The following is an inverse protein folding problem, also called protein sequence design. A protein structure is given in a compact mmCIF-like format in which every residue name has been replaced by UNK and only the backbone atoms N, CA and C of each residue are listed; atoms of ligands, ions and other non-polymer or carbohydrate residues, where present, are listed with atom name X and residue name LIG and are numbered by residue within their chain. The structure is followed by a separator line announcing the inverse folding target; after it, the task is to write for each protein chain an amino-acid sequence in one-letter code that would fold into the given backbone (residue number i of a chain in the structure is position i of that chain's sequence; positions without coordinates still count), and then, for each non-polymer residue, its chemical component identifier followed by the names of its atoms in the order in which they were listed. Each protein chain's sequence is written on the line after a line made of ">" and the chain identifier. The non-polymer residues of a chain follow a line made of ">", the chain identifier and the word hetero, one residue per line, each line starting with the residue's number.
data_IF_015963483502
#
_entry.id   IF_015963483502
#
_cell.length_a   1.000
_cell.length_b   1.000
_cell.length_c   1.000
_cell.angle_alpha   90.00
_cell.angle_beta   90.00
_cell.angle_gamma   90.00
#
_symmetry.space_group_name_H-M   'P 1'
#
loop_
_entity.id
_entity.type
_entity.pdbx_description
1 polymer ?
#
# COMPACT_ATOMS: atom_id res chain seq x y z
N UNK A 1 27.72 -5.94 -28.33
CA UNK A 1 26.96 -5.43 -27.63
C UNK A 1 26.08 -6.74 -26.59
N UNK A 2 27.03 -6.29 -25.68
CA UNK A 2 26.57 -7.46 -24.76
C UNK A 2 25.27 -7.40 -24.10
N UNK A 3 24.06 -8.17 -24.21
CA UNK A 3 23.01 -8.39 -23.26
C UNK A 3 23.13 -8.14 -22.09
N UNK A 4 23.03 -7.18 -21.10
CA UNK A 4 23.03 -7.03 -19.83
C UNK A 4 22.26 -8.43 -19.55
N UNK A 5 21.94 -9.63 -19.05
CA UNK A 5 21.17 -10.11 -18.57
C UNK A 5 20.36 -9.31 -17.74
N UNK A 6 19.22 -9.27 -17.72
CA UNK A 6 17.90 -8.65 -16.96
C UNK A 6 17.75 -9.88 -16.04
N UNK A 7 18.54 -9.71 -14.49
CA UNK A 7 17.92 -10.18 -13.12
C UNK A 7 16.98 -9.60 -12.52
N UNK A 8 16.19 -10.42 -13.21
CA UNK A 8 14.57 -10.30 -11.94
C UNK A 8 14.67 -10.35 -10.71
N UNK A 9 15.22 -9.29 -9.79
CA UNK A 9 15.20 -10.08 -8.75
C UNK A 9 14.13 -9.64 -7.72
N UNK A 10 13.57 -10.85 -7.21
CA UNK A 10 12.89 -11.43 -6.68
C UNK A 10 12.85 -11.38 -5.39
N UNK A 11 12.01 -10.46 -4.37
CA UNK A 11 11.57 -10.62 -3.11
C UNK A 11 11.93 -11.90 -2.20
N UNK A 12 12.50 -12.23 -1.55
CA UNK A 12 12.40 -13.43 -0.72
C UNK A 12 11.43 -13.37 0.26
N UNK A 13 11.06 -14.81 0.36
CA UNK A 13 9.56 -15.10 1.02
C UNK A 13 9.75 -14.99 2.39
N UNK A 14 10.93 -14.69 2.75
CA UNK A 14 11.28 -14.12 4.26
C UNK A 14 10.91 -12.89 4.62
N UNK A 15 11.27 -11.94 3.65
CA UNK A 15 11.03 -10.80 3.56
C UNK A 15 9.48 -10.44 3.38
N UNK A 16 8.60 -11.27 2.68
CA UNK A 16 7.52 -11.07 2.52
C UNK A 16 6.48 -11.45 3.76
N UNK A 17 7.42 -12.31 4.42
CA UNK A 17 6.29 -12.79 5.30
C UNK A 17 6.94 -11.85 6.95
N UNK A 18 8.21 -11.27 6.55
CA UNK A 18 8.18 -10.19 7.76
C UNK A 18 7.14 -8.58 7.17
N UNK A 19 6.60 -8.54 6.28
CA UNK A 19 6.15 -7.44 5.86
C UNK A 19 4.35 -7.76 6.25
N UNK A 20 3.93 -9.06 5.90
CA UNK A 20 2.67 -9.27 6.77
C UNK A 20 2.34 -9.83 8.05
N UNK A 21 3.88 -10.03 8.89
CA UNK A 21 3.78 -10.26 10.25
C UNK A 21 3.31 -8.60 10.94
N UNK A 22 4.22 -7.50 10.04
CA UNK A 22 4.80 -6.32 10.83
C UNK A 22 2.89 -5.44 10.39
N UNK A 23 2.00 -6.01 9.38
CA UNK A 23 0.91 -5.42 9.21
C UNK A 23 -0.01 -6.09 10.01
N UNK A 24 -0.16 -7.35 10.02
CA UNK A 24 -1.04 -7.81 11.10
C UNK A 24 -0.56 -7.68 12.65
N UNK A 25 0.45 -7.20 12.70
CA UNK A 25 0.67 -6.53 14.63
C UNK A 25 0.26 -5.24 14.62
N UNK A 26 -0.04 -4.64 13.23
CA UNK A 26 -0.65 -3.32 13.60
C UNK A 26 -1.73 -3.39 13.46
N UNK A 27 -2.68 -4.01 12.67
CA UNK A 27 -3.67 -4.20 12.47
C UNK A 27 -4.04 -4.52 13.90
N UNK A 28 -3.58 -5.80 14.71
CA UNK A 28 -3.92 -5.80 16.37
C UNK A 28 -3.88 -5.07 16.95
N UNK A 29 -2.49 -3.95 17.44
CA UNK A 29 -2.44 -2.97 18.35
C UNK A 29 -3.44 -1.71 17.83
N UNK A 30 -4.07 -1.72 16.85
CA UNK A 30 -5.16 -0.79 16.54
C UNK A 30 -6.25 -1.29 17.00
N UNK A 31 -6.70 -2.54 16.84
CA UNK A 31 -8.01 -3.86 16.93
C UNK A 31 -7.91 -3.57 18.64
N UNK A 32 -6.67 -4.05 19.26
CA UNK A 32 -6.68 -4.07 20.67
C UNK A 32 -6.84 -2.48 21.46
N UNK A 33 -6.31 -1.43 20.81
CA UNK A 33 -6.04 0.00 21.11
C UNK A 33 -7.87 0.61 21.12
N UNK A 34 -8.58 0.13 20.26
CA UNK A 34 -9.79 0.40 19.99
C UNK A 34 -10.75 -0.09 20.90
N UNK A 35 -10.65 -1.65 21.30
CA UNK A 35 -11.36 -2.70 21.59
C UNK A 35 -11.59 -1.87 23.79
N UNK A 36 -10.31 -1.92 24.06
CA UNK A 36 -9.74 -1.58 25.06
C UNK A 36 -10.30 0.19 25.78
N UNK A 37 -10.80 0.95 24.57
CA UNK A 37 -11.15 2.02 25.29
C UNK A 37 -12.09 2.56 26.06
N UNK A 38 -11.57 3.41 27.07
CA UNK A 38 -12.74 3.75 27.90
C UNK A 38 -13.21 5.20 27.31
N UNK A 39 -14.24 4.96 26.61
CA UNK A 39 -14.61 6.45 25.77
C UNK A 39 -16.66 5.79 25.73
N UNK A 40 -17.36 6.70 25.21
CA UNK A 40 -18.28 6.79 24.65
C UNK A 40 -18.86 5.55 23.38
N UNK A 41 -19.58 4.68 22.75
CA UNK A 41 -19.62 4.04 22.08
C UNK A 41 -19.46 4.23 20.37
N UNK A 42 -20.15 5.70 20.46
CA UNK A 42 -20.17 6.38 19.29
C UNK A 42 -19.02 7.12 18.80
N UNK A 43 -17.73 7.09 19.73
CA UNK A 43 -16.77 7.63 19.20
C UNK A 43 -15.75 6.34 19.01
N UNK A 44 -15.71 5.31 19.49
CA UNK A 44 -15.10 4.05 19.20
C UNK A 44 -15.40 3.76 17.93
N UNK A 45 -16.98 3.75 17.61
CA UNK A 45 -17.44 3.42 16.25
C UNK A 45 -16.92 4.54 14.69
N UNK A 46 -16.83 6.05 15.49
CA UNK A 46 -16.67 6.90 14.51
C UNK A 46 -14.95 6.29 13.88
N UNK A 47 -14.11 6.12 15.34
CA UNK A 47 -12.83 5.75 14.89
C UNK A 47 -12.81 4.58 14.39
N UNK A 48 -13.47 3.40 14.52
CA UNK A 48 -13.05 2.39 13.74
C UNK A 48 -13.17 2.75 12.24
N UNK A 49 -14.19 3.35 12.11
CA UNK A 49 -14.91 4.04 10.66
C UNK A 49 -14.01 4.49 9.85
N UNK A 50 -13.11 5.48 10.66
CA UNK A 50 -12.09 6.59 10.09
C UNK A 50 -10.78 5.61 9.95
N UNK A 51 -10.54 4.81 10.91
CA UNK A 51 -8.94 3.66 10.97
C UNK A 51 -9.39 2.86 9.43
N UNK A 52 -10.61 2.43 9.17
CA UNK A 52 -10.93 1.52 7.73
C UNK A 52 -10.92 2.15 6.76
N UNK A 53 -11.13 3.40 6.75
CA UNK A 53 -11.40 4.52 5.37
C UNK A 53 -10.12 4.97 5.16
N UNK A 54 -9.19 5.10 6.48
CA UNK A 54 -7.77 5.41 6.29
C UNK A 54 -7.00 4.55 5.52
N UNK A 55 -7.31 3.41 5.89
CA UNK A 55 -6.66 1.92 5.10
C UNK A 55 -6.72 2.12 3.96
N UNK A 56 -7.90 1.65 3.68
CA UNK A 56 -8.98 1.78 1.92
C UNK A 56 -8.27 3.02 1.36
N UNK A 57 -7.95 4.34 1.53
CA UNK A 57 -7.32 5.69 0.87
C UNK A 57 -6.09 4.81 0.99
N UNK A 58 -4.89 4.66 1.56
CA UNK A 58 -3.53 4.31 1.46
C UNK A 58 -3.30 3.32 0.21
N UNK A 59 -4.26 2.19 0.23
CA UNK A 59 -4.60 1.43 -0.94
C UNK A 59 -4.66 2.08 -2.12
N UNK A 60 -5.75 2.56 -2.14
CA UNK A 60 -6.29 3.54 -3.15
C UNK A 60 -5.13 4.80 -3.78
N UNK A 61 -4.48 5.32 -2.88
CA UNK A 61 -3.12 6.06 -3.20
C UNK A 61 -1.97 5.13 -3.77
N UNK A 62 -1.97 3.65 -3.16
CA UNK A 62 -1.10 2.97 -3.92
C UNK A 62 -1.33 2.53 -5.15
N UNK A 63 -2.26 1.97 -5.45
CA UNK A 63 -2.81 1.76 -6.70
C UNK A 63 -2.92 3.13 -7.79
N UNK A 64 -3.21 3.93 -7.45
CA UNK A 64 -3.64 5.41 -8.05
C UNK A 64 -1.54 5.40 -8.72
N UNK A 65 -0.98 5.37 -7.45
CA UNK A 65 0.49 5.74 -7.84
C UNK A 65 1.07 4.84 -9.27
N UNK A 66 0.55 3.69 -8.97
CA UNK A 66 0.98 2.38 -9.81
C UNK A 66 0.27 2.86 -11.19
N UNK A 67 -0.87 3.30 -11.51
CA UNK A 67 -1.89 3.27 -12.56
C UNK A 67 -1.19 5.04 -13.18
N UNK A 68 -0.59 5.13 -12.39
CA UNK A 68 -0.24 6.94 -12.62
C UNK A 68 1.60 6.74 -12.90
N UNK A 69 2.22 5.40 -13.05
CA UNK A 69 3.45 5.65 -13.24
C UNK A 69 3.25 4.64 -14.88
N UNK A 70 2.16 3.60 -14.98
CA UNK A 70 1.83 2.71 -16.38
C UNK A 70 1.31 4.09 -17.20
N UNK A 71 0.73 5.27 -16.69
CA UNK A 71 0.17 6.65 -17.90
C UNK A 71 1.55 7.09 -18.21
N UNK A 72 2.54 7.24 -17.20
CA UNK A 72 3.46 8.23 -17.70
C UNK A 72 4.44 7.78 -19.14
N UNK A 73 3.94 6.48 -19.35
CA UNK A 73 4.48 6.26 -20.85
C UNK A 73 4.02 6.21 -21.70
N UNK A 74 2.73 7.31 -21.84
CA UNK A 74 1.48 7.74 -23.05
C UNK A 74 0.87 8.68 -22.94
N UNK A 75 0.62 9.33 -22.08
CA UNK A 75 -0.27 10.56 -21.95
C UNK A 75 0.52 11.70 -20.66
N UNK A 76 -0.08 13.65 -21.46
CA UNK A 76 0.90 14.52 -21.04
C UNK A 76 0.08 15.16 -19.53
N UNK A 77 -1.43 14.60 -19.45
CA UNK A 77 -2.17 15.82 -19.14
C UNK A 77 -2.96 15.23 -17.58
N UNK A 78 -2.34 14.86 -16.27
CA UNK A 78 -2.89 14.31 -15.05
C UNK A 78 -2.57 15.16 -14.06
N UNK A 79 -2.12 16.16 -14.01
CA UNK A 79 -1.60 17.03 -12.34
C UNK A 79 -3.29 17.13 -11.39
N UNK A 80 -3.94 16.99 -12.08
CA UNK A 80 -5.26 17.35 -11.59
C UNK A 80 -5.76 16.40 -10.45
N UNK A 81 -5.83 15.29 -11.43
CA UNK A 81 -5.81 13.71 -10.76
C UNK A 81 -5.12 13.29 -9.75
N UNK A 82 -4.48 13.84 -9.56
CA UNK A 82 -2.85 13.53 -8.50
C UNK A 82 -3.31 14.29 -7.05
N UNK A 83 -4.20 15.94 -7.29
CA UNK A 83 -4.54 16.35 -6.49
C UNK A 83 -5.44 15.94 -5.67
N UNK A 84 -6.63 15.20 -7.07
CA UNK A 84 -7.88 14.72 -6.09
C UNK A 84 -7.51 13.54 -5.39
N UNK A 85 -6.37 12.63 -5.24
CA UNK A 85 -6.83 11.75 -4.74
C UNK A 85 -5.51 11.66 -3.17
N UNK A 86 -4.44 12.88 -4.03
CA UNK A 86 -3.63 13.49 -2.25
C UNK A 86 -4.36 14.00 -1.33
N UNK A 87 -5.40 14.77 -1.81
CA UNK A 87 -6.26 15.37 -1.20
C UNK A 87 -7.57 14.81 -0.46
N UNK A 88 -7.84 13.63 -1.21
CA UNK A 88 -8.65 12.39 -0.30
C UNK A 88 -8.02 11.90 0.64
N UNK A 89 -6.75 11.29 0.40
CA UNK A 89 -5.90 10.91 1.36
C UNK A 89 -5.50 12.21 2.55
N UNK A 90 -5.45 12.81 1.90
CA UNK A 90 -4.96 14.12 3.06
C UNK A 90 -6.48 14.43 3.97
N UNK A 91 -7.17 14.77 3.12
CA UNK A 91 -8.69 14.54 4.22
C UNK A 91 -8.79 13.57 4.87
N UNK A 92 -8.69 12.17 4.51
CA UNK A 92 -8.97 11.08 5.13
C UNK A 92 -7.76 11.15 7.02
N UNK A 93 -6.43 11.30 6.16
CA UNK A 93 -5.79 11.42 7.55
C UNK A 93 -6.29 12.92 8.31
N UNK A 94 -6.82 13.61 7.77
CA UNK A 94 -6.70 14.64 8.92
C UNK A 94 -8.39 14.69 9.48
N UNK A 95 -9.54 14.12 9.37
CA UNK A 95 -10.66 13.76 9.65
C UNK A 95 -10.40 12.43 11.10
N UNK A 96 -9.47 11.54 10.64
CA UNK A 96 -8.89 10.68 11.78
C UNK A 96 -8.08 11.01 12.92
N UNK A 97 -7.23 12.25 12.18
CA UNK A 97 -6.27 12.89 13.13
C UNK A 97 -7.11 13.96 13.99
N UNK A 98 -8.61 14.88 13.49
CA UNK A 98 -9.33 15.54 13.95
C UNK A 98 -10.01 14.90 15.22
N UNK A 99 -10.50 13.65 14.74
CA UNK A 99 -11.20 13.04 15.58
C UNK A 99 -10.57 11.87 16.71
N UNK A 100 -9.49 11.90 16.90
CA UNK A 100 -8.38 11.33 17.94
C UNK A 100 -8.06 12.77 18.51
N UNK A 101 -7.98 13.94 18.44
CA UNK A 101 -7.46 15.05 19.22
C UNK A 101 -9.15 15.00 19.81
N UNK A 102 -10.31 15.12 19.45
CA UNK A 102 -11.22 15.37 19.57
C UNK A 102 -11.96 14.91 21.18
N UNK A 103 -11.49 13.66 21.25
CA UNK A 103 -11.88 12.50 22.25
C UNK A 103 -11.07 13.36 23.82
N UNK A 104 -12.35 13.53 25.08
CA UNK A 104 -12.01 13.40 25.86
C UNK A 104 -11.07 12.13 26.88
N UNK A 105 -10.73 11.58 26.36
CA UNK A 105 -9.42 10.50 27.18
C UNK A 105 -8.60 10.59 27.36
N UNK A 106 -7.68 9.92 28.43
CA UNK A 106 -6.58 10.25 28.63
C UNK A 106 -5.44 10.03 28.11
N UNK A 107 -4.52 11.23 27.88
CA UNK A 107 -3.58 11.32 26.83
C UNK A 107 -2.44 10.30 26.65
N UNK A 108 -2.54 9.53 27.42
CA UNK A 108 -1.12 7.89 26.91
C UNK A 108 -2.00 7.15 26.19
N UNK A 109 -3.35 7.16 25.74
CA UNK A 109 -4.36 6.01 25.03
C UNK A 109 -4.26 6.94 23.90
N UNK A 110 -4.25 8.10 23.66
CA UNK A 110 -4.29 9.30 22.61
C UNK A 110 -3.16 8.71 21.67
N UNK A 111 -2.30 9.04 22.55
CA UNK A 111 -0.64 9.04 21.50
C UNK A 111 -0.46 7.59 21.16
N UNK A 112 -0.92 6.31 22.17
CA UNK A 112 -0.93 5.05 21.87
C UNK A 112 -1.66 4.62 20.43
N UNK A 113 -2.68 4.93 20.35
CA UNK A 113 -4.05 4.90 19.42
C UNK A 113 -2.86 5.49 17.77
N UNK A 114 -2.45 7.15 18.43
CA UNK A 114 -1.84 7.92 17.15
C UNK A 114 -0.27 6.97 16.24
N UNK A 115 0.02 6.44 17.29
CA UNK A 115 1.20 5.73 17.14
C UNK A 115 0.75 4.54 16.09
N UNK A 116 -0.47 3.57 16.75
CA UNK A 116 -0.54 2.57 16.44
C UNK A 116 -1.20 2.66 15.09
N UNK A 117 -1.79 3.87 14.50
CA UNK A 117 -2.35 4.39 13.25
C UNK A 117 -1.35 5.00 12.79
N UNK A 118 -0.22 5.52 13.19
CA UNK A 118 0.53 5.80 11.71
C UNK A 118 1.68 4.68 11.47
N UNK A 119 1.67 3.69 12.59
CA UNK A 119 2.45 2.10 12.00
C UNK A 119 1.46 1.53 11.48
N UNK A 120 0.40 1.93 11.10
CA UNK A 120 -0.98 0.57 10.46
C UNK A 120 -0.78 1.37 8.82
N UNK A 121 -0.57 2.51 8.85
CA UNK A 121 -0.72 2.96 7.55
C UNK A 121 0.90 2.93 6.82
N UNK A 122 1.67 2.92 7.79
CA UNK A 122 3.03 2.34 7.09
C UNK A 122 3.55 1.34 6.77
N UNK A 123 3.05 0.12 7.72
CA UNK A 123 2.72 -1.05 7.15
C UNK A 123 1.97 -1.25 6.02
N UNK A 124 0.98 -1.06 5.61
CA UNK A 124 0.11 -1.02 4.65
C UNK A 124 1.01 -0.43 3.34
N UNK A 125 1.45 0.49 3.53
CA UNK A 125 2.47 1.20 2.43
C UNK A 125 3.41 0.34 2.54
N UNK A 126 3.95 -0.11 3.01
CA UNK A 126 4.92 -1.77 2.64
C UNK A 126 3.95 -2.70 2.08
N UNK A 127 3.03 -3.22 2.95
CA UNK A 127 2.45 -4.16 2.32
C UNK A 127 2.25 -3.75 0.65
N UNK A 128 1.40 -2.37 0.19
CA UNK A 128 0.77 -2.28 -0.94
C UNK A 128 2.02 -2.46 -1.83
N UNK A 129 3.46 -1.73 -1.57
CA UNK A 129 4.64 -2.10 -2.31
C UNK A 129 4.82 -3.55 -2.56
N UNK A 130 5.00 -4.17 -1.52
CA UNK A 130 5.53 -5.40 -1.73
C UNK A 130 4.55 -6.27 -3.03
N UNK A 131 3.65 -6.05 -2.62
CA UNK A 131 2.18 -6.49 -3.19
C UNK A 131 2.76 -6.18 -4.66
N UNK A 132 2.57 -4.97 -5.02
CA UNK A 132 3.28 -4.57 -6.29
C UNK A 132 4.32 -4.84 -7.18
N UNK A 133 5.58 -4.65 -6.18
CA UNK A 133 6.91 -5.23 -6.68
C UNK A 133 6.86 -6.95 -6.93
N UNK A 134 5.81 -7.87 -6.55
CA UNK A 134 5.83 -8.82 -7.36
C UNK A 134 5.23 -9.04 -7.86
N UNK A 135 3.87 -8.09 -8.21
CA UNK A 135 2.99 -8.43 -9.69
C UNK A 135 3.62 -7.78 -10.61
N UNK A 136 4.95 -6.71 -10.38
CA UNK A 136 5.80 -6.28 -11.84
C UNK A 136 6.97 -7.32 -11.91
N UNK A 137 7.28 -8.11 -10.99
CA UNK A 137 8.77 -8.77 -11.05
C UNK A 137 7.89 -10.38 -11.83
N UNK A 138 6.93 -10.65 -11.61
CA UNK A 138 5.59 -11.69 -12.52
C UNK A 138 5.59 -11.47 -13.52
N UNK A 139 5.03 -10.00 -14.09
CA UNK A 139 4.49 -10.14 -15.77
C UNK A 139 6.25 -9.85 -16.12
N UNK A 140 7.26 -9.02 -15.94
CA UNK A 140 8.72 -9.16 -16.56
C UNK A 140 8.78 -10.85 -16.54
N UNK A 141 9.30 -11.40 -15.86
CA UNK A 141 9.20 -12.65 -16.13
C UNK A 141 8.18 -13.57 -17.38
N UNK A 142 6.67 -13.27 -17.43
CA UNK A 142 5.92 -13.93 -18.77
C UNK A 142 6.55 -13.40 -20.21
N UNK A 143 6.90 -11.66 -19.64
CA UNK A 143 7.55 -11.13 -20.95
C UNK A 143 8.53 -11.64 -22.08
N UNK A 144 9.60 -12.13 -20.51
CA UNK A 144 11.06 -13.16 -20.31
C UNK A 144 11.13 -14.13 -21.48
N UNK A 145 9.65 -15.08 -20.91
CA UNK A 145 9.36 -16.42 -21.47
C UNK A 145 8.87 -16.04 -23.08
N UNK A 146 8.00 -15.17 -23.42
CA UNK A 146 7.33 -14.85 -24.53
C UNK A 146 8.52 -14.41 -25.31
N UNK A 147 9.78 -13.48 -25.20
CA UNK A 147 10.82 -13.19 -26.27
C UNK A 147 11.87 -14.75 -26.28
N UNK A 148 11.87 -15.45 -25.31
CA UNK A 148 12.56 -17.27 -25.61
C UNK A 148 11.98 -17.31 -26.61
N UNK A 149 10.51 -17.86 -26.53
CA UNK A 149 9.54 -19.15 -27.10
C UNK A 149 9.64 -18.05 -28.45
N UNK A 150 9.68 -17.04 -28.27
CA UNK A 150 9.45 -16.07 -30.20
C UNK A 150 10.83 -16.26 -30.36
N UNK A 151 11.82 -16.43 -29.86
CA UNK A 151 13.56 -16.47 -30.87
C UNK A 151 13.17 -17.53 -30.96
N UNK A 152 13.37 -18.56 -29.73
CA UNK A 152 12.90 -20.29 -30.40
C UNK A 152 12.21 -20.62 -31.57
N UNK A 153 11.11 -20.09 -31.68
CA UNK A 153 10.25 -19.82 -33.16
C UNK A 153 10.67 -19.27 -34.17
N UNK A 154 11.43 -18.40 -33.81
CA UNK A 154 12.36 -17.82 -35.72
C UNK A 154 13.74 -18.57 -35.42
N UNK A 155 14.18 -19.25 -34.83
CA UNK A 155 15.10 -19.82 -34.91
C UNK A 155 14.60 -21.69 -35.38
N UNK A 156 13.70 -21.81 -35.39
CA UNK A 156 12.96 -23.01 -36.16
C UNK A 156 12.74 -22.92 -37.44
N UNK A 157 12.03 -21.23 -37.87
CA UNK A 157 11.62 -21.14 -39.03
C UNK A 157 12.85 -20.35 -39.88
N UNK A 158 14.07 -20.99 -39.31
CA UNK A 158 15.46 -20.56 -40.50
C UNK A 158 16.03 -21.94 -40.92
N UNK A 159 15.72 -22.73 -40.56
CA UNK A 159 16.22 -24.07 -41.17
C UNK A 159 15.11 -24.96 -41.79
#
# INVERSE_FOLDING_TARGET
>A
MSASPIVVLRDTRAWQMQVWISFGIAVFLCAVGLAWLPGADLEKVFMVMGYVFCLSATFMLSKFVRDNQSARRGAGDTPLWKLVVWGGFAVAMGLTGWGLVGMEINVTYKAFLGVSWLYLITSAFTLAKMLRDRYEADLMDARLQGRREAAQAAAQSAD
#
